data_IF_870947607360
#
_entry.id   IF_870947607360
#
_cell.length_a   1.000
_cell.length_b   1.000
_cell.length_c   1.000
_cell.angle_alpha   90.00
_cell.angle_beta   90.00
_cell.angle_gamma   90.00
#
_symmetry.space_group_name_H-M   'P 1'
#
loop_
_entity.id
_entity.type
_entity.pdbx_description
1 polymer ?
#
# COMPACT_ATOMS: atom_id res chain seq x y z
N UNK A 1 4.06 -23.90 -8.72
CA UNK A 1 3.58 -22.66 -7.82
C UNK A 1 4.81 -21.67 -8.31
N UNK A 2 4.07 -20.85 -8.99
CA UNK A 2 5.07 -19.16 -9.13
C UNK A 2 5.88 -18.82 -7.91
N UNK A 3 7.31 -18.28 -8.15
CA UNK A 3 7.95 -17.82 -7.31
C UNK A 3 7.36 -17.02 -6.92
N UNK A 4 7.75 -16.95 -5.34
CA UNK A 4 6.97 -15.30 -4.54
C UNK A 4 7.88 -14.54 -4.91
N UNK A 5 6.96 -13.33 -4.79
CA UNK A 5 7.47 -11.93 -5.12
C UNK A 5 6.71 -10.90 -3.97
N UNK A 6 7.56 -10.36 -3.49
CA UNK A 6 6.83 -9.11 -2.71
C UNK A 6 7.63 -7.82 -3.29
N UNK A 7 6.98 -7.19 -2.85
CA UNK A 7 7.93 -5.43 -2.55
C UNK A 7 7.84 -4.70 -1.45
N UNK A 8 8.48 -3.81 -1.62
CA UNK A 8 8.15 -2.41 -0.54
C UNK A 8 8.07 -0.94 -1.46
N UNK A 9 7.06 -0.40 -0.91
CA UNK A 9 6.32 0.26 -2.23
C UNK A 9 6.56 1.54 -1.41
N UNK A 10 7.42 2.27 -1.29
CA UNK A 10 7.33 3.51 -0.31
C UNK A 10 7.00 4.97 -0.73
N UNK A 11 6.09 5.77 -0.78
CA UNK A 11 6.05 7.03 -1.15
C UNK A 11 7.16 8.22 -0.84
N UNK A 12 7.87 9.02 -1.43
CA UNK A 12 9.14 9.61 -1.22
C UNK A 12 9.03 10.70 0.04
N UNK A 13 8.33 10.37 1.19
CA UNK A 13 7.84 11.58 2.11
C UNK A 13 8.73 11.84 3.18
N UNK A 14 10.38 11.42 2.83
CA UNK A 14 11.39 11.80 3.84
C UNK A 14 11.57 10.84 5.03
N UNK A 15 12.26 10.72 6.26
CA UNK A 15 12.58 9.62 6.99
C UNK A 15 11.70 8.57 7.12
N UNK A 16 12.40 7.39 7.41
CA UNK A 16 11.41 6.16 7.63
C UNK A 16 11.22 5.85 8.61
N UNK A 17 9.28 5.81 9.08
CA UNK A 17 8.99 5.39 9.98
C UNK A 17 9.11 3.92 10.39
N UNK A 18 9.11 3.30 11.68
CA UNK A 18 9.51 1.86 11.71
C UNK A 18 8.34 1.05 11.73
N UNK A 19 7.46 1.68 11.07
CA UNK A 19 5.98 1.14 10.83
C UNK A 19 6.44 0.78 9.19
N UNK A 20 6.84 1.53 8.37
CA UNK A 20 7.32 1.09 6.98
C UNK A 20 8.71 0.87 6.90
N UNK A 21 9.49 0.81 7.77
CA UNK A 21 10.13 -0.09 7.96
C UNK A 21 10.01 -2.08 8.16
N UNK A 22 8.70 -2.11 9.19
CA UNK A 22 8.80 -3.23 9.84
C UNK A 22 8.14 -3.82 8.42
N UNK A 23 7.12 -2.70 7.59
CA UNK A 23 6.22 -3.72 6.43
C UNK A 23 7.37 -3.77 5.35
N UNK A 24 8.70 -3.12 5.25
CA UNK A 24 10.16 -3.66 4.04
C UNK A 24 9.60 -5.02 4.98
N UNK A 25 10.55 -5.19 5.94
CA UNK A 25 11.05 -6.07 6.93
C UNK A 25 10.50 -7.70 6.68
N UNK A 26 9.10 -7.64 6.61
CA UNK A 26 8.44 -8.63 6.39
C UNK A 26 8.34 -8.95 4.69
N UNK A 27 7.94 -8.00 4.38
CA UNK A 27 8.27 -8.39 2.55
C UNK A 27 9.51 -9.05 2.08
N UNK A 28 10.31 -8.63 2.23
CA UNK A 28 11.88 -8.80 2.73
C UNK A 28 11.95 -10.48 3.06
N UNK A 29 11.75 -10.61 4.15
CA UNK A 29 11.56 -12.27 5.15
C UNK A 29 10.60 -12.92 4.28
N UNK A 30 9.54 -12.73 3.98
CA UNK A 30 8.92 -13.52 2.88
C UNK A 30 9.43 -13.93 1.81
N UNK A 31 9.76 -13.23 0.90
CA UNK A 31 10.43 -12.94 -0.35
C UNK A 31 11.68 -14.10 -0.09
N UNK A 32 12.92 -13.88 1.27
CA UNK A 32 13.79 -14.55 0.91
C UNK A 32 13.45 -15.75 2.01
N UNK A 33 12.85 -16.05 3.22
CA UNK A 33 12.22 -17.41 2.78
C UNK A 33 12.02 -18.58 2.23
N UNK A 34 11.13 -18.05 1.21
CA UNK A 34 10.35 -18.62 0.21
C UNK A 34 11.65 -18.72 -0.94
N UNK A 35 12.89 -17.98 -0.89
CA UNK A 35 14.07 -18.04 -2.15
C UNK A 35 13.32 -16.98 -3.51
N UNK A 36 12.20 -16.45 -2.99
CA UNK A 36 11.89 -15.73 -4.06
C UNK A 36 12.42 -14.26 -4.15
N UNK A 37 11.84 -13.24 -4.91
CA UNK A 37 12.46 -11.74 -5.28
C UNK A 37 11.82 -10.66 -4.25
N UNK A 38 12.31 -9.57 -3.78
CA UNK A 38 12.08 -8.94 -2.54
C UNK A 38 12.26 -7.31 -4.03
N UNK A 39 11.00 -6.40 -4.23
CA UNK A 39 11.58 -5.36 -5.20
C UNK A 39 11.17 -3.85 -4.43
N UNK A 40 11.55 -3.22 -4.95
CA UNK A 40 11.69 -2.05 -4.46
C UNK A 40 10.44 -1.05 -5.48
N UNK A 41 9.86 -0.49 -5.12
CA UNK A 41 8.93 0.40 -6.08
C UNK A 41 8.59 1.67 -5.20
N UNK A 42 9.10 2.50 -6.20
CA UNK A 42 8.96 4.24 -5.42
C UNK A 42 7.22 4.95 -6.63
N UNK A 43 6.82 5.05 -5.19
CA UNK A 43 5.37 5.49 -5.44
C UNK A 43 5.35 7.10 -4.63
N UNK A 44 5.35 7.94 -6.25
CA UNK A 44 5.45 9.12 -5.93
C UNK A 44 4.15 10.05 -6.84
N UNK A 45 3.21 9.05 -6.92
CA UNK A 45 2.24 9.93 -7.95
C UNK A 45 1.60 10.55 -7.04
N UNK A 46 1.69 11.12 -5.74
CA UNK A 46 1.27 12.21 -4.94
C UNK A 46 2.81 13.46 -5.32
N UNK A 47 2.83 14.11 -5.84
CA UNK A 47 3.89 14.78 -6.31
C UNK A 47 3.50 16.45 -5.11
N UNK A 48 2.78 16.91 -4.73
CA UNK A 48 2.33 17.67 -3.77
C UNK A 48 3.17 17.40 -2.28
N UNK A 49 3.02 16.07 -2.17
CA UNK A 49 4.03 15.26 -0.74
C UNK A 49 5.61 14.85 -1.51
N UNK A 50 5.77 15.09 -2.24
CA UNK A 50 7.21 14.66 -2.48
C UNK A 50 8.46 15.56 -2.33
N UNK A 51 9.34 14.64 -1.73
CA UNK A 51 10.45 15.21 -0.53
C UNK A 51 11.78 15.00 -1.05
N UNK A 52 12.44 16.20 -1.75
CA UNK A 52 13.99 16.07 -2.30
C UNK A 52 15.01 15.24 -1.17
N UNK A 53 15.31 14.15 -2.15
CA UNK A 53 16.62 13.46 -1.24
C UNK A 53 15.88 12.21 -0.45
N UNK A 54 14.82 11.76 -0.43
CA UNK A 54 13.83 10.96 0.20
C UNK A 54 13.74 9.61 -0.58
N UNK A 55 14.40 9.67 -1.75
CA UNK A 55 14.37 8.45 -2.69
C UNK A 55 15.60 8.04 -1.94
N UNK A 56 17.06 8.62 -1.83
CA UNK A 56 18.07 8.43 -1.28
C UNK A 56 18.24 8.09 0.26
N UNK A 57 17.09 8.38 1.22
CA UNK A 57 16.88 8.30 2.58
C UNK A 57 16.69 6.69 2.07
N UNK A 58 15.83 6.21 1.43
CA UNK A 58 15.22 5.11 1.13
C UNK A 58 16.47 3.67 0.52
N UNK A 59 16.96 4.23 0.03
CA UNK A 59 18.43 3.42 -0.32
C UNK A 59 18.79 3.31 0.70
N UNK A 60 19.14 4.60 1.34
CA UNK A 60 19.77 4.27 2.42
C UNK A 60 19.79 3.68 3.70
N UNK A 61 18.56 3.54 4.04
CA UNK A 61 17.51 2.82 4.81
C UNK A 61 17.50 1.10 4.55
N UNK A 62 17.62 0.98 3.73
CA UNK A 62 17.79 -0.17 3.11
C UNK A 62 18.64 -0.78 3.01
N UNK A 63 20.08 -0.14 2.85
CA UNK A 63 21.42 -0.70 2.97
C UNK A 63 21.90 -1.04 4.08
N UNK A 64 21.92 -0.21 5.16
CA UNK A 64 22.13 0.06 6.65
C UNK A 64 21.06 -1.15 7.80
N UNK A 65 19.96 -1.82 7.08
CA UNK A 65 19.37 -2.71 7.77
C UNK A 65 19.25 -3.89 6.94
N UNK A 66 20.62 -3.85 5.84
CA UNK A 66 20.44 -5.06 4.80
C UNK A 66 19.06 -5.76 3.87
N UNK A 67 18.54 -5.14 4.06
CA UNK A 67 17.09 -4.94 3.06
C UNK A 67 17.24 -5.16 2.14
N UNK A 68 18.68 -5.88 0.63
CA UNK A 68 18.38 -5.34 -0.08
C UNK A 68 17.81 -6.11 -1.36
N UNK A 69 17.44 -5.14 -1.94
CA UNK A 69 16.06 -5.77 -2.84
C UNK A 69 16.51 -6.48 -4.10
N UNK A 70 16.22 -6.80 -5.18
CA UNK A 70 16.43 -8.10 -6.29
C UNK A 70 16.27 -7.25 -7.63
N UNK A 71 15.34 -5.95 -7.34
CA UNK A 71 15.04 -5.32 -8.43
C UNK A 71 14.33 -3.83 -8.04
N UNK A 72 14.82 -3.22 -8.25
CA UNK A 72 14.26 -1.77 -8.21
C UNK A 72 14.63 -0.85 -9.58
N UNK A 73 14.29 0.60 -9.04
CA UNK A 73 14.54 1.77 -10.50
C UNK A 73 16.12 1.57 -10.11
N UNK A 74 17.39 1.09 -9.59
CA UNK A 74 18.60 0.79 -10.23
C UNK A 74 19.15 -0.44 -10.59
N UNK A 75 18.40 -1.20 -10.25
CA UNK A 75 18.65 -2.59 -11.01
C UNK A 75 17.46 -3.54 -11.57
N UNK A 76 17.07 -3.10 -13.07
CA UNK A 76 16.40 -3.67 -13.40
C UNK A 76 15.81 -5.21 -13.56
N UNK A 77 14.70 -5.82 -13.36
CA UNK A 77 14.53 -7.42 -13.58
C UNK A 77 13.71 -7.63 -14.27
N UNK A 78 13.60 -6.58 -15.36
CA UNK A 78 12.84 -6.28 -16.92
C UNK A 78 10.86 -6.23 -17.07
N UNK A 79 10.72 -5.41 -15.44
CA UNK A 79 8.92 -5.52 -15.10
C UNK A 79 8.94 -4.14 -14.94
N UNK A 80 10.05 -3.12 -14.89
CA UNK A 80 10.10 -1.91 -14.81
C UNK A 80 9.17 -1.21 -15.62
N UNK A 81 8.92 0.15 -15.69
CA UNK A 81 9.67 1.08 -14.64
C UNK A 81 9.31 0.71 -13.48
N UNK A 82 10.61 1.20 -11.94
CA UNK A 82 9.73 1.22 -11.07
C UNK A 82 9.48 2.28 -10.13
N UNK A 83 9.76 2.95 -10.93
CA UNK A 83 8.96 4.70 -9.94
C UNK A 83 7.49 5.27 -11.09
N UNK A 84 6.39 4.98 -10.05
CA UNK A 84 5.31 5.10 -10.57
C UNK A 84 5.02 6.74 -11.51
N UNK A 85 5.67 7.67 -11.41
CA UNK A 85 5.72 8.65 -12.16
C UNK A 85 5.98 8.45 -13.83
N UNK A 86 7.47 7.58 -13.74
CA UNK A 86 7.58 6.96 -15.29
C UNK A 86 6.79 6.12 -15.95
N UNK A 87 6.11 5.21 -15.02
CA UNK A 87 4.69 3.98 -15.45
C UNK A 87 4.09 5.22 -15.83
N UNK A 88 3.40 6.30 -15.23
CA UNK A 88 2.35 7.59 -15.69
C UNK A 88 2.56 8.08 -17.36
N UNK A 89 4.07 8.34 -17.22
CA UNK A 89 4.44 8.65 -18.29
C UNK A 89 4.23 8.09 -19.93
N UNK A 90 4.39 6.88 -19.61
CA UNK A 90 3.95 6.00 -20.41
C UNK A 90 2.66 5.59 -20.64
N UNK A 91 1.71 6.10 -20.48
CA UNK A 91 0.27 5.96 -19.99
C UNK A 91 -0.57 5.14 -19.97
N UNK A 92 0.15 4.25 -19.29
CA UNK A 92 -0.08 2.94 -18.69
C UNK A 92 -1.42 2.72 -17.96
N UNK A 93 -1.35 3.64 -17.04
CA UNK A 93 -2.49 3.89 -15.72
C UNK A 93 -3.96 3.64 -16.67
N UNK A 94 -3.75 5.22 -17.46
CA UNK A 94 -4.54 5.20 -18.29
C UNK A 94 -5.62 4.38 -19.11
N UNK A 95 -4.60 3.31 -19.84
CA UNK A 95 -4.15 2.14 -20.93
C UNK A 95 -5.57 1.32 -19.93
N UNK A 96 -5.06 1.10 -18.55
CA UNK A 96 -5.82 0.00 -17.34
C UNK A 96 -7.19 0.60 -17.54
N UNK A 97 -7.22 1.60 -17.27
CA UNK A 97 -8.20 2.28 -16.51
C UNK A 97 -9.14 2.33 -17.73
N UNK A 98 -9.62 2.26 -18.92
CA UNK A 98 -10.34 2.34 -19.97
C UNK A 98 -10.20 0.90 -20.61
N UNK A 99 -9.70 0.36 -19.80
CA UNK A 99 -9.55 -1.71 -20.06
C UNK A 99 -11.04 -2.04 -19.36
N UNK A 100 -11.28 -1.19 -17.92
CA UNK A 100 -12.54 -1.03 -17.23
C UNK A 100 -13.43 -0.68 -17.90
N UNK A 101 -13.35 0.50 -18.14
CA UNK A 101 -14.88 1.21 -18.80
C UNK A 101 -15.64 0.25 -20.15
N UNK A 102 -14.09 -0.08 -20.78
CA UNK A 102 -15.32 -0.90 -21.91
C UNK A 102 -15.35 -2.12 -21.19
N UNK A 103 -15.38 -2.62 -20.27
CA UNK A 103 -16.24 -3.56 -19.51
C UNK A 103 -17.20 -3.36 -18.47
N UNK A 104 -17.05 -2.36 -18.44
CA UNK A 104 -18.04 -1.51 -17.35
C UNK A 104 -18.17 -1.44 -16.17
N UNK A 105 -16.74 -2.06 -15.21
CA UNK A 105 -16.05 -1.78 -14.56
C UNK A 105 -15.67 -0.62 -13.98
N UNK A 106 -15.78 0.57 -15.02
CA UNK A 106 -15.09 1.57 -14.74
C UNK A 106 -15.89 2.93 -15.37
N UNK A 107 -16.37 3.98 -15.21
CA UNK A 107 -16.70 5.27 -15.95
C UNK A 107 -16.17 6.52 -16.07
N UNK A 108 -16.98 7.36 -16.80
CA UNK A 108 -16.28 8.95 -16.95
C UNK A 108 -17.06 9.31 -16.07
N UNK A 109 -16.67 10.50 -14.71
CA UNK A 109 -16.95 11.25 -14.14
C UNK A 109 -17.04 12.57 -14.56
N UNK A 110 -17.76 13.57 -15.05
CA UNK A 110 -17.78 15.44 -14.93
C UNK A 110 -17.72 16.00 -14.02
N UNK A 111 -18.39 15.31 -13.03
CA UNK A 111 -19.05 16.13 -11.54
C UNK A 111 -17.86 17.32 -11.14
N UNK A 112 -18.62 18.65 -10.96
CA UNK A 112 -17.58 19.25 -10.73
C UNK A 112 -17.59 19.40 -8.74
N UNK A 113 -16.51 20.12 -8.89
CA UNK A 113 -16.31 20.30 -7.15
C UNK A 113 -17.67 20.66 -6.77
N UNK A 114 -17.83 21.83 -6.87
CA UNK A 114 -18.96 22.03 -5.98
C UNK A 114 -20.39 21.31 -5.92
N UNK A 115 -20.45 20.59 -6.99
CA UNK A 115 -22.02 19.56 -7.33
C UNK A 115 -21.00 18.12 -6.09
N UNK A 116 -19.78 17.81 -6.25
CA UNK A 116 -19.05 16.93 -4.96
C UNK A 116 -19.67 17.34 -3.57
N UNK A 117 -18.76 18.17 -3.35
CA UNK A 117 -19.14 19.20 -2.00
C UNK A 117 -20.92 19.31 -1.89
N UNK A 118 -21.51 19.48 -2.74
CA UNK A 118 -23.29 19.31 -2.15
C UNK A 118 -24.02 17.94 -1.72
N UNK A 119 -22.79 16.84 -1.71
CA UNK A 119 -23.48 15.34 -1.72
C UNK A 119 -22.59 14.95 -0.19
N UNK A 120 -21.78 15.75 0.48
CA UNK A 120 -21.31 15.69 1.23
C UNK A 120 -22.47 15.98 2.55
N UNK A 121 -22.66 15.03 3.44
CA UNK A 121 -23.46 14.66 4.60
C UNK A 121 -23.23 14.20 5.95
N UNK A 122 -23.43 15.12 7.10
CA UNK A 122 -22.97 14.97 8.18
C UNK A 122 -23.70 13.66 9.29
N UNK A 123 -22.86 13.00 9.57
CA UNK A 123 -23.29 11.65 10.19
C UNK A 123 -22.48 11.49 11.31
N UNK A 124 -23.34 11.99 12.58
CA UNK A 124 -22.52 11.14 13.77
C UNK A 124 -21.35 12.76 14.07
N UNK A 125 -21.02 13.71 13.53
CA UNK A 125 -20.10 14.56 13.50
C UNK A 125 -19.12 14.68 12.50
N UNK A 126 -18.96 13.40 11.82
CA UNK A 126 -18.28 13.46 10.86
C UNK A 126 -18.36 13.54 9.28
N UNK A 127 -17.86 14.56 8.59
CA UNK A 127 -18.34 14.85 7.33
C UNK A 127 -18.25 13.41 6.29
N UNK A 128 -19.54 12.46 5.96
CA UNK A 128 -19.17 11.70 4.84
C UNK A 128 -19.87 12.17 3.41
N UNK A 129 -18.83 11.44 2.46
CA UNK A 129 -19.56 11.80 1.05
C UNK A 129 -19.43 10.70 0.36
N UNK A 130 -20.85 9.96 -0.06
CA UNK A 130 -20.87 9.09 -0.79
C UNK A 130 -21.40 9.52 -1.83
N UNK A 131 -20.51 9.09 -3.24
CA UNK A 131 -20.78 9.51 -4.29
C UNK A 131 -22.10 8.97 -5.31
N UNK A 132 -22.94 9.54 -5.75
CA UNK A 132 -24.15 8.91 -5.82
C UNK A 132 -24.41 8.34 -7.30
N UNK A 133 -23.64 8.04 -7.55
CA UNK A 133 -22.79 7.76 -9.53
C UNK A 133 -23.54 8.37 -10.23
N UNK A 134 -24.19 9.20 -10.05
CA UNK A 134 -24.50 10.49 -11.09
C UNK A 134 -24.59 9.94 -12.71
N UNK A 135 -23.22 9.96 -13.03
CA UNK A 135 -22.03 10.27 -14.45
C UNK A 135 -22.23 8.56 -14.93
N UNK A 136 -22.78 7.75 -13.79
CA UNK A 136 -22.49 6.39 -14.98
C UNK A 136 -23.92 5.65 -15.59
N UNK A 137 -24.60 6.75 -15.48
CA UNK A 137 -26.14 6.84 -16.25
C UNK A 137 -26.06 7.84 -17.61
N UNK A 138 -24.40 8.99 -18.21
CA UNK A 138 -24.39 9.16 -18.99
C UNK A 138 -24.55 8.50 -20.43
N UNK A 139 -25.50 8.65 -21.56
CA UNK A 139 -24.79 7.88 -23.08
C UNK A 139 -23.62 8.24 -23.40
N UNK A 140 -23.54 7.46 -24.31
CA UNK A 140 -21.82 7.42 -25.10
C UNK A 140 -22.42 8.41 -26.02
N UNK A 141 -23.13 9.20 -26.55
CA UNK A 141 -23.25 10.12 -27.36
C UNK A 141 -22.78 11.25 -25.97
N UNK A 142 -23.17 11.85 -24.90
CA UNK A 142 -23.21 12.44 -24.11
C UNK A 142 -21.42 12.39 -23.41
N UNK A 143 -20.86 11.24 -23.49
CA UNK A 143 -20.02 11.04 -22.91
C UNK A 143 -19.08 11.82 -24.23
N UNK A 144 -19.13 11.55 -25.37
CA UNK A 144 -17.97 11.46 -26.39
C UNK A 144 -18.08 12.93 -26.69
N UNK A 145 -19.76 14.11 -26.06
CA UNK A 145 -19.80 15.63 -26.65
C UNK A 145 -18.62 15.96 -25.54
N UNK A 146 -18.94 15.08 -23.83
CA UNK A 146 -17.95 15.89 -23.17
C UNK A 146 -16.55 16.02 -23.08
N UNK A 147 -16.14 14.70 -23.40
CA UNK A 147 -14.80 15.06 -24.44
C UNK A 147 -14.12 15.49 -25.08
N UNK A 148 -15.02 15.81 -25.87
CA UNK A 148 -14.59 16.88 -27.58
C UNK A 148 -14.62 18.23 -26.72
N UNK A 149 -15.39 18.14 -25.97
CA UNK A 149 -15.62 19.70 -25.22
C UNK A 149 -14.68 20.18 -24.28
N UNK A 150 -13.56 19.05 -23.89
CA UNK A 150 -12.63 19.37 -23.13
C UNK A 150 -13.27 19.67 -21.61
N UNK A 151 -14.05 18.89 -21.19
CA UNK A 151 -14.10 18.96 -20.04
C UNK A 151 -13.28 18.16 -18.80
N UNK A 152 -13.20 18.70 -18.00
CA UNK A 152 -12.09 17.68 -17.18
C UNK A 152 -12.84 16.51 -16.72
N UNK A 153 -12.74 15.37 -16.36
CA UNK A 153 -12.98 14.44 -16.01
C UNK A 153 -12.29 13.49 -15.15
N UNK A 154 -12.87 12.39 -14.32
CA UNK A 154 -11.83 11.61 -13.41
C UNK A 154 -13.04 10.33 -13.90
N UNK A 155 -11.78 9.08 -13.60
CA UNK A 155 -12.39 8.31 -14.14
C UNK A 155 -12.49 6.98 -12.47
N UNK A 156 -13.88 6.83 -12.59
CA UNK A 156 -14.15 6.05 -11.51
C UNK A 156 -14.23 4.30 -11.22
N UNK A 157 -14.07 3.78 -10.43
CA UNK A 157 -14.52 2.14 -10.75
C UNK A 157 -16.42 1.95 -9.92
N UNK A 158 -16.38 1.42 -11.30
CA UNK A 158 -17.76 0.95 -10.81
C UNK A 158 -18.07 -0.35 -9.95
N UNK A 159 -18.48 0.54 -8.77
CA UNK A 159 -18.79 -1.31 -7.73
C UNK A 159 -20.21 -1.23 -7.83
N UNK A 160 -20.16 -2.71 -7.47
CA UNK A 160 -21.80 -3.44 -7.20
C UNK A 160 -22.79 -2.06 -5.82
N UNK A 161 -23.69 -2.10 -5.86
CA UNK A 161 -24.69 -1.21 -4.50
C UNK A 161 -25.25 -2.69 -3.59
N UNK A 162 -25.43 -3.67 -4.53
CA UNK A 162 -25.92 -4.86 -3.55
C UNK A 162 -24.43 -5.78 -3.31
N UNK A 163 -25.42 -7.06 -2.50
CA UNK A 163 -24.54 -7.97 -2.13
C UNK A 163 -23.31 -7.78 -1.52
N UNK A 164 -22.39 -8.37 -1.18
CA UNK A 164 -21.10 -8.64 -0.37
C UNK A 164 -19.96 -8.61 -1.13
N UNK A 165 -18.69 -8.38 -0.50
CA UNK A 165 -17.63 -8.44 -1.42
C UNK A 165 -16.83 -9.47 -0.27
N UNK A 166 -16.33 -10.40 -0.39
CA UNK A 166 -15.50 -11.14 0.61
C UNK A 166 -13.75 -11.11 0.13
N UNK A 167 -12.91 -10.88 1.20
CA UNK A 167 -11.03 -11.13 0.54
C UNK A 167 -10.79 -11.87 1.66
N UNK A 168 -9.96 -13.15 1.34
CA UNK A 168 -9.32 -13.16 2.55
C UNK A 168 -7.82 -12.32 2.76
N UNK A 169 -7.65 -12.49 4.31
CA UNK A 169 -6.32 -12.02 4.84
C UNK A 169 -5.68 -12.76 5.81
N UNK A 170 -4.56 -13.44 5.45
CA UNK A 170 -3.38 -13.98 6.44
C UNK A 170 -3.50 -13.94 7.95
N UNK A 171 -3.66 -12.62 8.12
CA UNK A 171 -3.83 -12.66 9.96
C UNK A 171 -5.15 -12.07 10.11
N UNK A 172 -6.03 -11.56 9.73
CA UNK A 172 -7.48 -11.24 10.30
C UNK A 172 -8.12 -12.34 9.79
N UNK A 173 -7.66 -13.27 8.45
CA UNK A 173 -8.73 -14.00 8.10
C UNK A 173 -9.91 -13.70 6.62
N UNK A 174 -11.30 -14.08 6.92
CA UNK A 174 -11.98 -13.84 5.43
C UNK A 174 -12.51 -12.53 5.79
N UNK A 175 -12.67 -11.53 5.36
CA UNK A 175 -13.32 -10.41 6.02
C UNK A 175 -14.72 -9.94 4.37
N UNK A 176 -15.45 -9.71 5.22
CA UNK A 176 -16.47 -9.43 3.95
C UNK A 176 -17.42 -8.26 4.69
N UNK A 177 -17.72 -7.48 3.28
CA UNK A 177 -18.38 -5.89 3.79
C UNK A 177 -19.42 -5.91 2.88
N UNK A 178 -20.84 -5.43 3.23
CA UNK A 178 -21.85 -4.84 2.40
C UNK A 178 -20.83 -3.68 1.18
N UNK A 179 -21.45 -4.19 -0.34
CA UNK A 179 -21.44 -3.68 -1.13
C UNK A 179 -21.76 -1.79 -1.20
N UNK A 180 -22.87 -1.79 -0.25
CA UNK A 180 -22.95 -0.30 0.03
C UNK A 180 -22.39 0.40 0.74
N UNK A 181 -21.51 -0.30 1.39
CA UNK A 181 -20.44 1.03 1.90
C UNK A 181 -19.12 0.79 1.01
N UNK A 182 -19.15 -0.05 0.05
CA UNK A 182 -17.98 0.74 -1.61
C UNK A 182 -18.41 1.78 -2.08
N UNK A 183 -17.82 2.90 -1.92
CA UNK A 183 -17.94 4.07 -2.65
C UNK A 183 -17.32 3.54 -4.00
N UNK A 184 -17.44 4.48 -5.29
CA UNK A 184 -16.77 4.47 -6.82
C UNK A 184 -16.24 4.90 -6.16
N UNK A 185 -14.29 4.54 -5.91
CA UNK A 185 -12.82 5.45 -5.42
C UNK A 185 -12.56 6.01 -7.21
N UNK A 186 -12.17 7.46 -7.42
CA UNK A 186 -11.49 7.50 -8.69
C UNK A 186 -10.32 6.84 -8.68
N UNK A 187 -9.91 6.40 -9.79
CA UNK A 187 -9.14 5.38 -10.29
C UNK A 187 -7.96 6.59 -11.11
N UNK A 188 -8.54 7.56 -12.38
CA UNK A 188 -7.46 8.28 -12.70
C UNK A 188 -8.25 9.62 -12.07
N UNK A 189 -7.43 10.78 -11.43
CA UNK A 189 -7.90 11.82 -11.68
C UNK A 189 -8.03 13.18 -12.90
N UNK A 190 -8.26 14.00 -12.34
CA UNK A 190 -8.26 15.31 -13.53
C UNK A 190 -7.28 15.63 -13.97
N UNK A 191 -6.30 15.50 -13.08
CA UNK A 191 -4.68 15.79 -13.88
C UNK A 191 -3.93 14.62 -15.00
N UNK A 192 -4.48 13.55 -14.57
CA UNK A 192 -4.46 12.46 -15.93
C UNK A 192 -3.67 11.47 -14.94
N UNK A 193 -3.50 11.61 -13.42
CA UNK A 193 -2.73 10.78 -12.88
C UNK A 193 -3.58 9.65 -12.19
N UNK A 194 -3.06 8.88 -12.12
CA UNK A 194 -3.82 7.52 -11.61
C UNK A 194 -3.88 8.00 -9.47
N UNK A 195 -4.78 7.29 -8.69
CA UNK A 195 -4.61 7.28 -7.26
C UNK A 195 -3.77 6.17 -6.88
N UNK A 196 -3.29 6.29 -5.92
CA UNK A 196 -2.66 5.22 -5.12
C UNK A 196 -3.43 4.52 -5.40
N UNK A 197 -4.68 4.26 -4.61
CA UNK A 197 -5.36 3.29 -5.01
C UNK A 197 -5.62 2.08 -6.16
N UNK A 198 -5.66 2.82 -7.23
CA UNK A 198 -5.27 2.17 -8.98
C UNK A 198 -4.25 2.01 -9.39
N UNK A 199 -3.31 2.66 -8.77
CA UNK A 199 -1.69 2.40 -9.39
C UNK A 199 -0.83 1.00 -8.95
N UNK A 200 -1.42 1.08 -7.51
CA UNK A 200 -0.52 -0.14 -6.67
C UNK A 200 -1.38 -1.65 -7.19
N UNK A 201 -2.61 -1.80 -7.60
CA UNK A 201 -3.29 -2.28 -8.31
C UNK A 201 -2.66 -2.97 -9.97
N UNK A 202 -2.58 -1.86 -10.00
CA UNK A 202 -1.99 -2.32 -12.08
C UNK A 202 -0.95 -2.91 -11.57
N UNK A 203 0.01 -2.08 -10.66
CA UNK A 203 1.45 -2.56 -10.42
C UNK A 203 1.90 -3.69 -10.07
N UNK A 204 1.40 -4.22 -8.66
CA UNK A 204 1.85 -5.34 -8.24
C UNK A 204 1.27 -6.55 -9.41
N UNK A 205 0.47 -6.48 -10.28
CA UNK A 205 -0.17 -6.93 -11.24
C UNK A 205 1.01 -7.27 -11.64
N UNK A 206 1.34 -6.43 -13.10
CA UNK A 206 2.51 -6.13 -13.77
C UNK A 206 3.65 -6.55 -13.65
N UNK A 207 3.70 -6.54 -12.20
CA UNK A 207 5.36 -6.97 -11.43
C UNK A 207 5.53 -7.93 -11.12
N UNK A 208 4.11 -9.33 -11.16
CA UNK A 208 3.70 -10.22 -11.03
C UNK A 208 4.29 -10.57 -9.40
N UNK A 209 3.95 -9.30 -8.48
CA UNK A 209 3.69 -9.18 -6.77
C UNK A 209 2.56 -10.66 -6.99
N UNK A 210 3.01 -11.57 -5.43
CA UNK A 210 2.29 -13.09 -5.24
C UNK A 210 1.97 -12.41 -3.57
N UNK A 211 2.46 -11.61 -3.10
CA UNK A 211 2.23 -11.57 -1.36
C UNK A 211 2.57 -9.80 -1.57
N UNK A 212 1.72 -9.15 -0.87
CA UNK A 212 0.98 -7.59 -0.37
C UNK A 212 1.03 -7.53 0.88
N UNK A 213 2.14 -6.92 1.44
CA UNK A 213 2.61 -6.98 3.09
C UNK A 213 2.72 -5.52 2.62
N UNK A 214 1.26 -5.11 3.86
CA UNK A 214 1.44 -3.46 4.61
C UNK A 214 0.68 -3.27 5.45
N UNK A 215 0.51 -2.15 6.20
CA UNK A 215 -0.48 -1.57 7.57
C UNK A 215 -1.93 -1.91 7.34
N UNK A 216 -2.75 -2.51 8.38
CA UNK A 216 -3.66 -2.38 8.74
C UNK A 216 -4.92 -1.32 8.35
N UNK A 217 -3.98 -0.12 8.45
CA UNK A 217 -4.90 1.10 7.46
C UNK A 217 -5.82 0.78 6.23
N UNK A 218 -5.20 -0.35 5.27
CA UNK A 218 -5.43 -0.91 4.09
C UNK A 218 -6.51 -1.71 4.12
N UNK A 219 -6.96 -2.08 5.04
CA UNK A 219 -8.35 -3.52 5.31
C UNK A 219 -9.50 -2.62 4.54
N UNK A 220 -9.54 -1.64 5.21
CA UNK A 220 -11.18 -0.72 4.55
C UNK A 220 -10.97 -1.16 2.85
N UNK A 221 -9.91 -0.72 2.34
CA UNK A 221 -10.18 -0.47 1.03
C UNK A 221 -9.63 -1.90 0.18
N UNK A 222 -9.04 -2.68 0.52
CA UNK A 222 -9.05 -4.13 0.22
C UNK A 222 -10.20 -4.81 -0.54
N UNK A 223 -11.14 -4.53 -0.42
CA UNK A 223 -12.41 -4.91 -1.01
C UNK A 223 -12.72 -4.67 -2.16
N UNK A 224 -12.18 -3.17 -2.40
CA UNK A 224 -12.15 -2.25 -3.77
C UNK A 224 -10.89 -2.95 -4.47
N UNK A 225 -9.86 -3.01 -4.07
CA UNK A 225 -9.20 -3.95 -5.15
C UNK A 225 -9.02 -5.09 -5.22
N UNK A 226 -9.88 -5.94 -4.69
CA UNK A 226 -10.17 -7.18 -5.15
C UNK A 226 -11.08 -7.16 -6.33
N UNK A 227 -12.10 -5.83 -6.01
CA UNK A 227 -12.97 -6.04 -7.16
C UNK A 227 -12.19 -5.74 -8.09
N UNK A 228 -10.97 -4.66 -8.64
CA UNK A 228 -10.12 -4.32 -9.15
C UNK A 228 -9.95 -5.75 -9.96
N UNK A 229 -9.00 -6.94 -9.06
CA UNK A 229 -8.40 -7.44 -9.60
C UNK A 229 -9.69 -8.64 -10.36
N UNK A 230 -10.84 -9.12 -9.84
CA UNK A 230 -11.84 -9.63 -10.62
C UNK A 230 -12.32 -8.90 -11.38
N UNK A 231 -12.33 -7.94 -11.99
CA UNK A 231 -13.33 -7.09 -12.82
C UNK A 231 -11.74 -7.47 -14.42
N UNK A 232 -10.62 -7.39 -13.80
CA UNK A 232 -9.26 -7.42 -14.76
C UNK A 232 -9.22 -9.33 -15.21
N UNK A 233 -10.06 -9.42 -14.37
CA UNK A 233 -9.92 -11.05 -14.27
C UNK A 233 -8.58 -11.70 -14.09
N UNK A 234 -7.84 -11.23 -13.50
CA UNK A 234 -6.42 -11.22 -12.73
C UNK A 234 -6.49 -12.32 -11.36
N UNK A 235 -5.47 -12.83 -10.87
CA UNK A 235 -5.77 -13.47 -9.90
C UNK A 235 -5.09 -12.44 -8.49
N UNK A 236 -5.54 -12.72 -7.36
CA UNK A 236 -5.76 -12.18 -6.33
C UNK A 236 -4.69 -12.24 -5.29
N UNK A 237 -3.44 -11.28 -4.91
CA UNK A 237 -2.44 -11.51 -4.42
C UNK A 237 -2.86 -11.82 -2.70
N UNK A 238 -1.89 -12.67 -2.39
CA UNK A 238 -2.24 -13.23 -0.75
C UNK A 238 -1.86 -11.82 -0.22
N UNK A 239 -2.70 -11.15 0.89
CA UNK A 239 -2.55 -10.50 1.92
C UNK A 239 -2.22 -10.59 2.96
N UNK A 240 -1.29 -9.63 3.41
CA UNK A 240 -0.39 -9.68 4.71
C UNK A 240 -0.72 -8.17 6.02
N UNK A 241 -1.76 -8.17 6.42
CA UNK A 241 -1.91 -6.83 6.55
C UNK A 241 -1.46 -6.81 7.95
N UNK A 242 -0.24 -6.02 8.10
CA UNK A 242 0.60 -5.71 9.93
C UNK A 242 -0.56 -5.02 10.52
N UNK A 243 -0.17 -5.51 11.80
CA UNK A 243 -1.25 -5.03 13.22
C UNK A 243 -0.53 -3.66 13.41
N UNK A 244 -1.47 -2.88 13.98
CA UNK A 244 -0.78 -1.13 14.38
C UNK A 244 0.32 -1.53 15.58
N UNK A 245 1.29 -0.55 15.45
CA UNK A 245 2.06 -0.33 16.24
C UNK A 245 1.57 0.97 16.86
N UNK A 246 1.36 0.86 18.53
CA UNK A 246 0.97 1.69 19.42
C UNK A 246 2.34 2.00 20.39
N UNK A 247 1.80 3.46 21.48
CA UNK A 247 2.45 3.11 22.37
C UNK A 247 2.19 2.92 23.93
N UNK A 248 2.62 3.34 24.54
CA UNK A 248 2.13 2.58 26.21
C UNK A 248 0.95 2.96 26.38
N UNK A 249 0.01 4.00 25.77
CA UNK A 249 -1.36 4.51 25.80
C UNK A 249 -2.06 3.68 24.91
N UNK A 250 -1.56 2.95 23.81
CA UNK A 250 -2.73 2.37 22.84
C UNK A 250 -2.82 3.39 21.63
N UNK A 251 -1.95 4.76 21.83
CA UNK A 251 -2.59 5.47 20.40
C UNK A 251 -1.26 5.12 19.33
N UNK A 252 -1.43 5.06 17.79
CA UNK A 252 -0.78 4.73 16.90
C UNK A 252 0.44 5.64 16.92
N UNK A 253 1.22 4.91 17.25
CA UNK A 253 2.70 5.88 16.89
C UNK A 253 3.00 6.72 15.56
N UNK A 254 2.86 7.87 15.75
CA UNK A 254 3.17 8.61 14.84
C UNK A 254 4.33 9.61 14.98
N UNK A 255 4.63 10.35 13.96
CA UNK A 255 5.86 11.24 13.46
C UNK A 255 5.82 12.67 14.66
N UNK A 256 4.65 12.64 15.21
CA UNK A 256 4.80 13.37 16.10
C UNK A 256 4.96 13.51 17.84
N UNK A 257 5.21 11.76 18.06
CA UNK A 257 5.74 11.34 19.14
C UNK A 257 6.52 11.37 19.47
N UNK A 258 7.92 11.72 18.81
CA UNK A 258 9.35 12.02 18.71
C UNK A 258 9.86 10.59 18.80
N UNK A 259 11.19 10.06 18.08
CA UNK A 259 11.92 9.42 18.07
C UNK A 259 11.12 7.57 17.30
N UNK A 260 9.94 8.08 16.58
CA UNK A 260 9.26 7.18 15.31
C UNK A 260 9.75 6.80 14.25
N UNK A 261 11.34 7.34 13.69
CA UNK A 261 11.91 6.68 12.71
C UNK A 261 13.27 6.46 12.88
N UNK A 262 13.49 5.41 11.88
CA UNK A 262 14.94 4.60 11.66
C UNK A 262 15.83 5.37 11.89
N UNK A 263 16.21 6.60 11.80
CA UNK A 263 17.37 7.56 11.36
C UNK A 263 17.28 8.55 12.75
N UNK A 264 16.01 8.61 13.45
CA UNK A 264 16.50 8.95 14.51
C UNK A 264 16.68 8.30 15.96
N UNK A 265 16.32 6.92 15.40
CA UNK A 265 16.57 5.55 16.17
C UNK A 265 18.64 5.43 16.20
N UNK A 266 18.83 5.88 15.31
CA UNK A 266 20.87 5.68 14.73
C UNK A 266 21.14 6.91 15.48
N UNK A 267 20.37 7.91 14.91
CA UNK A 267 20.62 9.20 15.47
C UNK A 267 20.91 9.35 17.44
N UNK A 268 20.13 8.96 18.27
CA UNK A 268 20.31 8.59 19.66
C UNK A 268 21.18 6.66 20.17
N UNK A 269 21.84 6.41 19.24
CA UNK A 269 23.06 5.63 19.05
C UNK A 269 22.35 4.19 19.24
N UNK A 270 21.37 3.29 18.51
CA UNK A 270 21.15 2.61 18.76
C UNK A 270 21.31 1.88 17.29
N UNK A 271 22.24 0.50 17.49
CA UNK A 271 22.37 -0.14 16.54
C UNK A 271 21.80 -0.68 15.31
N UNK A 272 21.30 -0.22 13.99
CA UNK A 272 20.78 -0.52 12.93
C UNK A 272 20.32 -2.16 13.45
N UNK A 273 21.43 -3.31 13.34
CA UNK A 273 21.08 -4.32 13.61
C UNK A 273 19.93 -4.26 14.72
N UNK A 274 19.72 -3.50 15.98
CA UNK A 274 18.89 -3.66 17.41
C UNK A 274 17.54 -3.44 16.82
N UNK A 275 17.61 -2.36 15.85
CA UNK A 275 16.67 -1.65 15.57
C UNK A 275 15.62 -2.46 14.79
N UNK A 276 16.43 -3.36 13.65
CA UNK A 276 15.71 -4.30 12.89
C UNK A 276 15.31 -5.55 13.69
N UNK A 277 16.25 -6.28 14.10
CA UNK A 277 15.98 -7.10 15.63
C UNK A 277 14.26 -6.33 16.18
N UNK A 278 14.58 -5.14 16.64
CA UNK A 278 13.39 -4.93 17.66
C UNK A 278 11.89 -4.51 17.11
N UNK A 279 12.35 -4.29 15.72
CA UNK A 279 11.01 -3.85 14.61
C UNK A 279 10.40 -5.26 13.68
N UNK A 280 11.31 -6.26 13.96
CA UNK A 280 10.68 -7.96 13.57
C UNK A 280 9.91 -8.51 14.90
N UNK A 281 10.07 -8.17 15.99
CA UNK A 281 9.09 -8.87 17.18
C UNK A 281 8.24 -7.55 17.29
N UNK A 282 8.24 -6.16 16.97
CA UNK A 282 6.70 -5.68 16.73
C UNK A 282 5.44 -6.50 16.13
N UNK A 283 5.11 -7.52 16.25
CA UNK A 283 3.90 -8.34 15.44
C UNK A 283 4.31 -9.66 15.31
N UNK A 284 5.40 -10.20 15.23
CA UNK A 284 5.37 -11.52 14.94
C UNK A 284 6.84 -12.32 16.10
N UNK A 285 6.04 -13.17 16.15
CA UNK A 285 7.08 -14.48 17.44
C UNK A 285 7.58 -15.26 17.05
N UNK A 286 8.95 -15.50 17.56
CA UNK A 286 9.42 -17.04 16.94
C UNK A 286 8.72 -18.02 17.65
N UNK A 287 9.28 -19.28 17.40
CA UNK A 287 8.78 -20.76 18.27
C UNK A 287 8.86 -20.87 19.56
N UNK A 288 10.41 -20.11 19.77
CA UNK A 288 10.75 -20.25 20.79
C UNK A 288 10.97 -18.90 21.46
N UNK A 289 11.60 -18.77 22.90
CA UNK A 289 11.40 -17.67 23.55
C UNK A 289 12.67 -16.72 23.21
N UNK A 290 13.06 -16.90 21.95
CA UNK A 290 14.62 -16.17 21.49
C UNK A 290 13.93 -14.56 21.24
N UNK A 291 14.94 -13.64 21.95
CA UNK A 291 14.53 -12.14 21.48
C UNK A 291 15.80 -11.32 20.61
N UNK A 292 16.42 -12.42 20.27
CA UNK A 292 17.68 -11.85 19.82
C UNK A 292 18.15 -12.88 18.29
N UNK A 293 18.17 -12.29 17.50
CA UNK A 293 17.91 -12.90 15.92
C UNK A 293 19.20 -12.03 14.80
N UNK A 294 19.66 -12.36 14.52
CA UNK A 294 20.68 -11.72 13.05
C UNK A 294 19.08 -11.79 11.80
N UNK A 295 19.75 -11.42 11.02
CA UNK A 295 18.41 -11.01 9.98
C UNK A 295 18.65 -12.32 9.31
N UNK A 296 19.43 -13.49 8.73
CA UNK A 296 20.12 -14.66 8.66
C UNK A 296 18.95 -15.74 9.31
N UNK A 297 18.76 -15.42 10.56
CA UNK A 297 17.90 -16.31 11.56
C UNK A 297 16.38 -15.51 11.36
N UNK A 298 16.33 -14.68 10.98
CA UNK A 298 15.06 -14.20 10.55
C UNK A 298 14.69 -14.67 9.63
N UNK A 299 15.13 -14.90 8.38
CA UNK A 299 14.55 -15.31 7.31
C UNK A 299 14.56 -16.80 7.15
N UNK A 300 15.62 -17.51 7.85
CA UNK A 300 15.19 -19.14 7.80
C UNK A 300 13.80 -19.41 8.76
N UNK A 301 13.75 -18.15 9.94
CA UNK A 301 12.42 -19.03 10.49
C UNK A 301 11.01 -17.69 10.76
N UNK A 302 11.44 -16.95 9.57
CA UNK A 302 10.17 -16.27 9.63
C UNK A 302 8.53 -16.89 9.41
N UNK A 303 7.89 -16.74 9.66
CA UNK A 303 6.51 -17.64 9.42
C UNK A 303 5.34 -16.39 9.16
N UNK A 304 4.80 -15.78 8.52
CA UNK A 304 4.10 -14.76 8.75
C UNK A 304 2.37 -15.13 9.68
N UNK A 305 1.75 -16.35 9.47
CA UNK A 305 1.24 -17.18 10.06
C UNK A 305 1.04 -16.95 11.68
N UNK A 306 2.21 -16.37 12.11
CA UNK A 306 3.04 -16.57 14.04
C UNK A 306 2.79 -14.81 14.15
N UNK A 307 2.16 -13.88 12.94
CA UNK A 307 2.07 -12.54 13.76
C UNK A 307 0.20 -12.45 14.05
N UNK A 308 0.47 -11.64 14.98
CA UNK A 308 -0.85 -11.10 15.65
C UNK A 308 -1.61 -10.03 15.46
N UNK A 309 -3.00 -10.64 15.55
CA UNK A 309 -4.10 -9.47 15.38
C UNK A 309 -4.42 -8.25 16.46
N UNK A 310 -3.12 -8.46 17.44
CA UNK A 310 -3.29 -7.51 18.36
C UNK A 310 -2.26 -6.48 18.55
N UNK A 311 -2.75 -5.17 18.67
CA UNK A 311 -1.73 -4.02 18.63
C UNK A 311 -0.57 -4.06 19.42
N UNK A 312 0.58 -3.84 18.98
CA UNK A 312 1.70 -4.03 19.75
C UNK A 312 1.95 -2.95 20.47
N UNK A 313 2.41 -2.87 22.11
CA UNK A 313 2.64 -2.09 22.56
C UNK A 313 4.05 -1.81 22.41
N UNK A 314 5.10 -0.54 22.32
CA UNK A 314 6.27 -0.60 22.52
C UNK A 314 6.71 -1.38 23.99
N UNK A 315 7.51 -2.83 23.29
CA UNK A 315 8.70 -3.40 24.15
C UNK A 315 9.73 -2.44 24.49
N UNK A 316 9.69 -2.72 26.19
CA UNK A 316 10.86 -1.96 26.29
C UNK A 316 12.08 -2.46 25.33
N UNK A 317 12.82 -1.73 24.07
CA UNK A 317 14.32 -2.45 23.87
C UNK A 317 15.01 -2.23 24.92
N UNK A 318 15.49 -3.53 24.97
CA UNK A 318 16.55 -3.75 25.66
C UNK A 318 17.98 -2.81 25.41
N UNK A 319 18.47 -2.10 25.73
CA UNK A 319 19.06 -1.25 25.73
C UNK A 319 20.53 -1.63 25.46
N UNK A 320 20.95 -1.90 24.01
CA UNK A 320 22.40 -1.89 23.48
C UNK A 320 22.04 -0.86 22.85
N UNK A 321 23.25 -0.04 23.71
CA UNK A 321 24.14 0.94 23.62
C UNK A 321 25.08 1.08 23.06
N UNK A 322 26.02 2.20 22.18
CA UNK A 322 27.28 1.61 21.69
C UNK A 322 28.30 2.78 23.11
N UNK A 323 28.84 1.53 23.91
CA UNK A 323 29.78 2.03 24.60
C UNK A 323 30.96 2.61 23.72
#
# INVERSE_FOLDING_TARGET
MSRVRTRYAPSPTGRMHVGNLRTALYAYLIAKHEGGDFLLRIEDTDQERYVEGAVEIIYQTLKDTGLIHDEGPDKDGGVGPYVQSERQASGIYLEYAKKLIDKGEAYYCFCTPERLASLKETVGGEEIMAYDKHCLGLSQEEIKANLEAGLPYVIRQNNPVTGTTTFNDEIYGDITVDNSELDDMVLIKSDGYPTYNFANVVDDHLMGITHVVRGNEYLSSSPKYNRLYQAFGWEVPVYVHCPLITDEQHHKLSKRSGHSSFEDLLEQGFLSEAVVNYVALLGWSPEDNREIFSLEDMVKEFDYHRMSTVSYTHLRAHETRRH
#
